data_IF_277347928933
#
_entry.id   IF_277347928933
#
_cell.length_a   1.000
_cell.length_b   1.000
_cell.length_c   1.000
_cell.angle_alpha   90.00
_cell.angle_beta   90.00
_cell.angle_gamma   90.00
#
_symmetry.space_group_name_H-M   'P 1'
#
loop_
_entity.id
_entity.type
_entity.pdbx_description
1 polymer ?
#
# COMPACT_ATOMS: atom_id res chain seq x y z
N UNK A 1 13.11 35.68 -35.36
CA UNK A 1 12.03 35.14 -35.42
C UNK A 1 12.70 33.74 -36.62
N UNK A 2 13.67 33.97 -36.83
CA UNK A 2 13.66 32.64 -38.14
C UNK A 2 14.23 31.19 -37.14
N UNK A 3 14.46 31.15 -36.31
CA UNK A 3 14.63 30.05 -35.31
C UNK A 3 13.31 29.15 -34.55
N UNK A 4 12.54 30.25 -34.54
CA UNK A 4 10.81 30.13 -34.08
C UNK A 4 10.65 28.63 -35.30
N UNK A 5 10.52 29.54 -36.58
CA UNK A 5 9.92 28.43 -37.89
C UNK A 5 10.62 27.56 -37.87
N UNK A 6 12.27 27.02 -37.70
CA UNK A 6 12.70 25.70 -37.81
C UNK A 6 12.30 24.82 -36.53
N UNK A 7 11.92 25.47 -35.10
CA UNK A 7 11.74 24.52 -34.57
C UNK A 7 10.04 23.49 -34.84
N UNK A 8 8.93 24.73 -35.20
CA UNK A 8 7.46 24.14 -35.53
C UNK A 8 7.82 22.57 -37.20
N UNK A 9 8.93 22.99 -38.05
CA UNK A 9 8.84 22.19 -39.19
C UNK A 9 9.65 20.95 -38.53
N UNK A 10 10.19 21.16 -37.73
CA UNK A 10 10.98 19.74 -37.20
C UNK A 10 9.82 18.87 -36.32
N UNK A 11 9.12 19.67 -35.23
CA UNK A 11 8.04 19.22 -34.39
C UNK A 11 7.03 18.62 -35.42
N UNK A 12 6.82 18.84 -37.20
CA UNK A 12 5.84 18.63 -37.86
C UNK A 12 6.37 17.16 -38.63
N UNK A 13 7.48 17.11 -38.35
CA UNK A 13 7.82 15.66 -39.26
C UNK A 13 7.91 14.40 -38.07
N UNK A 14 8.09 14.77 -37.10
CA UNK A 14 8.18 14.09 -36.00
C UNK A 14 6.85 13.23 -35.67
N UNK A 15 5.53 13.97 -35.78
CA UNK A 15 4.48 13.01 -35.75
C UNK A 15 3.51 12.22 -37.15
N UNK A 16 4.21 12.41 -37.71
CA UNK A 16 3.85 11.49 -39.04
C UNK A 16 4.23 9.77 -39.05
N UNK A 17 5.51 9.52 -37.97
CA UNK A 17 6.09 8.28 -38.29
C UNK A 17 4.68 7.43 -36.93
N UNK A 18 3.69 7.78 -36.48
CA UNK A 18 2.92 6.84 -35.86
C UNK A 18 1.41 6.53 -37.00
N UNK A 19 1.98 5.90 -38.41
CA UNK A 19 0.94 5.01 -39.15
C UNK A 19 0.75 4.24 -38.17
N UNK A 20 -0.57 3.74 -38.01
CA UNK A 20 -1.03 2.88 -36.86
C UNK A 20 -1.39 1.81 -37.87
N UNK A 21 -0.61 0.74 -37.62
CA UNK A 21 -0.50 -0.58 -38.11
C UNK A 21 -2.21 -0.90 -37.85
N UNK A 22 -2.68 -0.84 -38.85
CA UNK A 22 -4.05 -1.77 -38.49
C UNK A 22 -4.16 -3.51 -38.46
N UNK A 23 -5.00 -3.68 -37.33
CA UNK A 23 -4.93 -4.82 -36.96
C UNK A 23 -5.31 -5.88 -38.02
N UNK A 24 -4.63 -6.58 -38.60
CA UNK A 24 -5.22 -7.16 -39.66
C UNK A 24 -5.99 -8.61 -39.23
N UNK A 25 -7.48 -8.22 -39.24
CA UNK A 25 -8.57 -8.97 -39.03
C UNK A 25 -8.58 -10.61 -39.56
N UNK A 26 -7.71 -11.21 -38.93
CA UNK A 26 -7.83 -12.63 -39.02
C UNK A 26 -9.14 -12.97 -38.85
N UNK A 27 -9.46 -13.44 -40.27
CA UNK A 27 -11.00 -14.40 -39.90
C UNK A 27 -10.91 -15.65 -39.88
N UNK A 28 -11.14 -15.85 -38.36
CA UNK A 28 -11.04 -17.04 -37.85
C UNK A 28 -12.41 -18.02 -37.89
N UNK A 29 -13.56 -17.55 -38.46
CA UNK A 29 -14.35 -18.14 -38.71
C UNK A 29 -14.44 -19.60 -39.50
N UNK A 30 -13.25 -19.48 -40.33
CA UNK A 30 -13.46 -20.34 -40.78
C UNK A 30 -12.37 -21.79 -40.64
N UNK A 31 -11.66 -21.16 -40.26
CA UNK A 31 -10.44 -22.23 -38.96
C UNK A 31 -10.51 -23.18 -38.43
N UNK A 32 -11.49 -22.51 -37.40
CA UNK A 32 -12.25 -23.72 -36.61
C UNK A 32 -13.28 -24.60 -36.97
N UNK A 33 -13.54 -25.24 -37.99
CA UNK A 33 -14.20 -26.35 -38.14
C UNK A 33 -12.96 -27.41 -38.95
N UNK A 34 -12.26 -27.66 -39.17
CA UNK A 34 -10.87 -28.18 -39.23
C UNK A 34 -10.41 -29.07 -38.06
N UNK A 35 -10.75 -28.84 -36.58
CA UNK A 35 -10.57 -29.56 -35.49
C UNK A 35 -11.19 -31.11 -35.70
N UNK A 36 -10.76 -31.75 -36.12
CA UNK A 36 -11.44 -33.28 -36.48
C UNK A 36 -11.14 -33.57 -34.35
N UNK A 37 -12.90 -33.39 -34.04
CA UNK A 37 -13.34 -33.98 -32.34
C UNK A 37 -13.29 -35.38 -32.54
N UNK A 38 -12.47 -36.14 -33.51
CA UNK A 38 -12.63 -37.67 -33.48
C UNK A 38 -11.87 -38.15 -32.40
N UNK A 39 -10.90 -37.66 -32.04
CA UNK A 39 -9.79 -38.20 -30.63
C UNK A 39 -10.07 -38.29 -29.57
N UNK A 40 -10.98 -37.43 -28.82
CA UNK A 40 -11.04 -37.55 -27.46
C UNK A 40 -12.29 -37.88 -26.73
N UNK A 41 -12.81 -39.93 -27.29
CA UNK A 41 -13.28 -40.59 -26.55
C UNK A 41 -12.41 -41.54 -26.24
N UNK A 42 -11.30 -41.64 -25.77
CA UNK A 42 -11.01 -42.87 -24.70
C UNK A 42 -10.33 -42.37 -23.59
N UNK A 43 -10.65 -43.22 -22.38
CA UNK A 43 -10.33 -42.92 -21.22
C UNK A 43 -11.14 -42.40 -19.84
N UNK A 44 -12.58 -42.91 -20.20
CA UNK A 44 -13.05 -42.86 -19.08
C UNK A 44 -12.96 -44.30 -17.83
N UNK A 45 -11.63 -43.89 -17.63
CA UNK A 45 -11.47 -44.51 -15.93
C UNK A 45 -12.28 -44.15 -14.99
N UNK A 46 -13.11 -44.57 -14.35
CA UNK A 46 -13.45 -44.65 -13.40
C UNK A 46 -12.34 -44.64 -11.97
N UNK A 47 -12.76 -43.50 -11.72
CA UNK A 47 -11.98 -42.89 -9.99
C UNK A 47 -12.85 -43.50 -9.31
N UNK A 48 -13.01 -44.80 -9.03
CA UNK A 48 -13.36 -45.13 -7.55
C UNK A 48 -13.08 -43.87 -6.62
N UNK A 49 -13.69 -43.21 -5.90
CA UNK A 49 -13.44 -41.86 -4.57
C UNK A 49 -13.84 -42.98 -3.46
N UNK A 50 -13.29 -44.15 -3.75
CA UNK A 50 -14.03 -44.91 -2.58
C UNK A 50 -12.02 -45.02 -1.25
N UNK A 51 -11.88 -44.54 -0.45
CA UNK A 51 -10.86 -44.58 1.00
C UNK A 51 -9.88 -43.33 0.59
N UNK A 52 -10.73 -42.47 1.24
CA UNK A 52 -9.77 -42.41 2.40
C UNK A 52 -9.75 -40.68 3.15
N UNK A 53 -11.05 -40.58 3.38
CA UNK A 53 -11.55 -38.93 4.13
C UNK A 53 -10.92 -39.47 5.69
N UNK A 54 -10.06 -38.40 5.78
CA UNK A 54 -9.17 -38.26 7.17
C UNK A 54 -9.92 -37.96 8.07
N UNK A 55 -10.61 -38.98 8.97
CA UNK A 55 -11.43 -38.09 10.34
C UNK A 55 -11.06 -36.91 10.70
N UNK A 56 -11.34 -35.80 10.51
CA UNK A 56 -10.65 -34.71 11.53
C UNK A 56 -11.53 -34.34 12.47
N UNK A 57 -10.70 -34.80 13.53
CA UNK A 57 -11.62 -34.50 15.23
C UNK A 57 -10.98 -33.31 15.42
N UNK A 58 -12.47 -32.76 15.42
CA UNK A 58 -12.40 -31.38 15.99
C UNK A 58 -11.99 -31.17 17.36
N UNK A 59 -10.68 -30.60 18.21
CA UNK A 59 -10.68 -30.63 19.24
C UNK A 59 -11.33 -30.12 19.91
N UNK A 60 -12.29 -30.38 21.08
CA UNK A 60 -13.00 -29.80 22.01
C UNK A 60 -12.85 -28.55 22.47
N UNK A 61 -13.01 -27.26 22.37
CA UNK A 61 -11.97 -25.94 23.07
C UNK A 61 -12.71 -25.74 24.03
N UNK A 62 -12.64 -26.90 24.91
CA UNK A 62 -13.09 -25.90 26.41
C UNK A 62 -13.09 -24.50 26.88
N UNK A 63 -13.73 -23.71 26.77
CA UNK A 63 -13.65 -22.38 27.24
C UNK A 63 -13.41 -22.09 29.31
N UNK A 64 -12.15 -22.14 29.43
CA UNK A 64 -11.92 -22.04 30.81
C UNK A 64 -12.09 -19.88 31.64
N UNK A 65 -13.80 -20.35 31.74
CA UNK A 65 -14.49 -19.25 32.09
C UNK A 65 -13.63 -18.41 33.78
N UNK A 66 -12.23 -18.16 33.52
CA UNK A 66 -11.45 -17.61 34.60
C UNK A 66 -11.83 -16.07 33.33
N UNK A 67 -12.71 -15.38 34.03
CA UNK A 67 -12.60 -13.42 34.23
C UNK A 67 -12.04 -13.13 35.14
N UNK A 68 -10.54 -13.09 35.17
CA UNK A 68 -9.84 -12.80 36.20
C UNK A 68 -9.93 -11.30 36.00
N UNK A 69 -10.65 -10.40 37.35
CA UNK A 69 -10.96 -9.16 38.05
C UNK A 69 -9.28 -8.71 38.39
N UNK A 70 -8.68 -8.05 38.56
CA UNK A 70 -7.58 -7.19 38.51
C UNK A 70 -7.41 -6.70 40.14
N UNK A 71 -7.48 -7.50 41.03
CA UNK A 71 -6.98 -6.33 42.43
C UNK A 71 -5.66 -6.16 42.62
N UNK A 72 -5.49 -4.83 42.70
CA UNK A 72 -4.55 -4.53 43.36
C UNK A 72 -4.18 -5.36 44.65
N UNK A 73 -3.01 -5.51 45.06
CA UNK A 73 -2.44 -5.57 46.30
C UNK A 73 -0.78 -5.66 46.25
N UNK A 74 -0.68 -4.73 46.85
CA UNK A 74 1.26 -4.93 47.92
C UNK A 74 1.32 -5.23 49.10
N UNK A 75 2.93 -5.90 49.08
CA UNK A 75 3.58 -5.99 49.80
C UNK A 75 2.89 -7.44 50.99
N UNK A 76 4.08 -8.30 50.81
CA UNK A 76 4.66 -9.09 51.86
C UNK A 76 5.27 -10.62 51.37
N UNK A 77 6.42 -10.85 51.70
CA UNK A 77 7.46 -11.63 52.16
C UNK A 77 6.61 -13.02 53.59
N UNK A 78 6.96 -14.04 53.48
CA UNK A 78 7.75 -14.84 54.49
C UNK A 78 7.79 -15.97 53.75
N UNK A 79 8.96 -16.43 54.20
CA UNK A 79 9.72 -17.55 54.01
C UNK A 79 9.33 -19.08 54.06
N UNK A 80 10.00 -20.25 53.38
CA UNK A 80 10.10 -21.73 53.87
C UNK A 80 9.58 -22.69 53.59
N UNK A 81 9.99 -23.88 53.08
CA UNK A 81 10.08 -24.92 53.04
C UNK A 81 8.89 -26.31 53.23
N UNK A 82 8.55 -26.48 52.32
CA UNK A 82 8.02 -28.13 52.31
C UNK A 82 8.87 -29.18 51.14
N UNK A 83 9.66 -29.63 51.20
CA UNK A 83 9.76 -30.53 50.16
C UNK A 83 9.01 -31.84 50.06
N UNK A 84 8.16 -31.89 48.88
CA UNK A 84 7.77 -33.32 48.63
C UNK A 84 7.81 -33.55 46.86
N UNK A 85 8.34 -34.32 46.78
CA UNK A 85 8.94 -35.22 45.68
C UNK A 85 8.47 -35.42 44.98
N UNK A 86 6.97 -34.29 43.80
CA UNK A 86 6.26 -35.13 43.32
C UNK A 86 6.94 -35.04 41.35
N UNK A 87 7.12 -36.35 41.11
CA UNK A 87 7.72 -36.98 39.91
C UNK A 87 6.79 -35.83 38.63
N UNK A 88 8.32 -35.62 38.03
CA UNK A 88 7.72 -34.28 36.87
C UNK A 88 6.65 -35.15 35.60
N UNK A 89 5.70 -35.38 35.07
CA UNK A 89 5.08 -35.63 34.39
C UNK A 89 5.16 -34.31 33.32
N UNK A 90 5.69 -34.86 32.08
CA UNK A 90 6.16 -34.20 30.96
C UNK A 90 4.79 -33.68 30.39
N UNK A 91 4.79 -32.41 31.10
CA UNK A 91 3.81 -31.12 30.62
C UNK A 91 4.33 -30.76 28.36
N UNK A 92 3.83 -31.42 27.81
CA UNK A 92 4.15 -31.05 26.28
C UNK A 92 3.56 -29.79 26.76
N UNK A 93 4.46 -28.99 25.50
CA UNK A 93 4.78 -27.75 25.44
C UNK A 93 3.55 -27.16 24.69
N UNK A 94 3.16 -26.53 25.42
CA UNK A 94 1.70 -25.85 25.21
C UNK A 94 1.72 -24.94 24.00
N UNK A 95 2.06 -25.21 22.97
CA UNK A 95 2.34 -24.27 21.51
C UNK A 95 1.47 -22.80 22.01
N UNK A 96 2.37 -22.11 22.49
CA UNK A 96 1.76 -20.67 22.69
C UNK A 96 1.31 -20.02 21.22
N UNK A 97 -0.02 -19.91 21.19
CA UNK A 97 -0.86 -19.22 19.69
C UNK A 97 -0.39 -18.09 19.56
N UNK A 98 0.74 -17.54 19.06
CA UNK A 98 1.33 -16.00 18.61
C UNK A 98 0.10 -15.28 18.39
N UNK A 99 -0.75 -14.59 19.26
CA UNK A 99 -1.82 -13.44 19.18
C UNK A 99 -1.24 -12.62 18.71
N UNK A 100 -1.65 -12.06 17.43
CA UNK A 100 -1.43 -10.57 16.91
C UNK A 100 -2.00 -9.63 17.27
N UNK A 101 -1.05 -9.11 17.65
CA UNK A 101 -1.27 -7.15 18.31
C UNK A 101 -2.01 -6.71 17.39
N UNK A 102 -3.35 -6.00 18.32
CA UNK A 102 -4.25 -5.17 17.59
C UNK A 102 -3.00 -3.57 18.05
N UNK A 103 -3.17 -3.16 16.69
CA UNK A 103 -2.15 -1.54 17.06
C UNK A 103 -3.13 -0.67 16.33
N UNK A 104 -3.44 0.57 17.13
CA UNK A 104 -3.98 1.83 16.84
C UNK A 104 -3.01 2.55 16.22
N UNK A 105 -3.78 2.87 14.70
CA UNK A 105 -2.96 3.99 13.68
C UNK A 105 -3.55 5.56 14.08
N UNK A 106 -2.36 6.54 14.39
CA UNK A 106 -3.18 7.98 14.77
C UNK A 106 -3.38 8.22 13.62
N UNK A 107 -3.36 7.50 12.03
CA UNK A 107 -3.45 8.32 10.77
C UNK A 107 -4.95 7.54 10.55
N UNK A 108 -5.32 8.86 9.54
CA UNK A 108 -6.67 8.23 8.92
C UNK A 108 -6.01 7.95 7.59
N UNK A 109 -6.95 6.72 6.73
CA UNK A 109 -6.48 6.68 5.41
C UNK A 109 -7.92 7.24 4.44
N UNK A 110 -7.23 7.33 3.21
CA UNK A 110 -7.74 7.66 1.99
C UNK A 110 -7.94 6.82 1.23
N UNK A 111 -9.03 7.06 0.24
CA UNK A 111 -9.29 5.93 -0.83
C UNK A 111 -8.13 5.41 -1.85
N UNK A 112 -7.60 6.19 -1.83
CA UNK A 112 -6.13 5.84 -2.84
C UNK A 112 -5.19 5.06 -2.18
N UNK A 113 -5.35 4.93 -0.56
CA UNK A 113 -4.53 4.42 0.20
C UNK A 113 -4.84 2.97 0.55
N UNK A 114 -5.62 2.94 0.09
CA UNK A 114 -6.63 1.13 0.35
C UNK A 114 -5.93 0.00 -0.42
N UNK A 115 -5.58 -0.70 -0.06
CA UNK A 115 -5.46 -2.05 -0.43
C UNK A 115 -6.23 -3.38 -0.77
N UNK A 116 -5.75 -4.24 -2.14
CA UNK A 116 -6.20 -5.40 -1.60
C UNK A 116 -5.62 -5.88 -0.71
N UNK A 117 -7.15 -7.25 0.13
CA UNK A 117 -6.88 -7.41 1.09
C UNK A 117 -6.96 -7.02 2.57
N UNK A 118 -7.33 -5.88 2.65
CA UNK A 118 -7.53 -4.85 3.61
C UNK A 118 -9.25 -5.34 3.96
N UNK A 119 -9.23 -5.33 5.17
CA UNK A 119 -10.46 -5.38 5.36
C UNK A 119 -11.07 -4.15 6.08
N UNK A 120 -12.54 -4.51 5.86
CA UNK A 120 -13.25 -2.72 5.90
C UNK A 120 -14.58 -3.22 7.18
N UNK A 121 -14.70 -2.61 7.93
CA UNK A 121 -15.32 -2.46 9.19
C UNK A 121 -16.30 -1.33 9.42
N UNK A 122 -18.16 -1.20 9.09
CA UNK A 122 -18.43 -0.12 9.85
C UNK A 122 -19.03 -0.28 10.73
N UNK A 123 -18.50 1.12 11.86
CA UNK A 123 -19.00 0.81 13.26
C UNK A 123 -19.48 1.96 14.02
N UNK A 124 -20.52 2.07 14.19
CA UNK A 124 -20.94 3.75 14.99
C UNK A 124 -20.81 4.72 13.51
N UNK A 125 -21.29 4.33 12.65
CA UNK A 125 -21.46 5.45 11.59
C UNK A 125 -19.74 5.91 10.95
N UNK A 126 -19.29 5.70 11.26
CA UNK A 126 -17.61 4.98 11.08
C UNK A 126 -17.02 4.08 10.63
N UNK A 127 -16.14 4.19 9.50
CA UNK A 127 -15.63 3.44 8.75
C UNK A 127 -13.92 3.28 9.11
N UNK A 128 -14.08 1.93 9.70
CA UNK A 128 -11.94 1.46 9.88
C UNK A 128 -11.57 0.42 9.19
N UNK A 129 -10.67 0.40 8.88
CA UNK A 129 -9.48 -0.17 8.04
C UNK A 129 -8.26 -1.12 8.52
N UNK A 130 -8.74 -2.19 8.85
CA UNK A 130 -7.68 -3.25 9.40
C UNK A 130 -6.97 -4.07 8.20
N UNK A 131 -5.56 -3.50 8.04
CA UNK A 131 -4.56 -4.51 7.47
C UNK A 131 -3.46 -5.39 8.17
N UNK A 132 -4.09 -6.22 7.84
CA UNK A 132 -3.39 -7.04 8.26
C UNK A 132 -1.96 -7.66 7.76
N UNK A 133 -0.81 -7.25 8.84
CA UNK A 133 0.73 -8.07 8.89
C UNK A 133 1.05 -9.25 9.13
N UNK A 134 2.14 -9.90 9.07
CA UNK A 134 2.72 -10.93 9.69
C UNK A 134 2.70 -11.11 11.38
N UNK A 135 2.97 -9.85 11.44
CA UNK A 135 3.07 -9.74 13.53
C UNK A 135 1.31 -8.95 13.87
N UNK A 136 1.09 -8.04 13.32
CA UNK A 136 0.37 -7.17 13.82
C UNK A 136 -0.94 -6.97 12.87
N UNK A 137 -2.34 -5.89 13.55
CA UNK A 137 -3.25 -5.81 12.66
C UNK A 137 -3.07 -4.36 13.28
N UNK A 138 -3.10 -3.83 11.90
CA UNK A 138 -3.19 -1.87 12.07
C UNK A 138 -4.42 -1.49 11.92
N UNK A 139 -5.16 -1.02 13.16
CA UNK A 139 -6.24 -0.41 12.52
C UNK A 139 -6.48 0.97 12.17
N UNK A 140 -6.96 1.46 11.08
CA UNK A 140 -7.10 3.16 10.02
C UNK A 140 -8.45 3.27 10.29
N UNK A 141 -8.51 4.89 10.67
CA UNK A 141 -9.94 5.55 10.70
C UNK A 141 -9.85 6.24 8.94
N UNK A 142 -11.31 5.34 8.35
CA UNK A 142 -11.07 5.93 6.43
C UNK A 142 -12.16 7.46 6.69
N UNK A 143 -11.20 7.86 5.60
CA UNK A 143 -11.71 9.47 5.64
C UNK A 143 -12.37 9.53 4.58
N UNK A 144 -14.17 9.65 4.54
CA UNK A 144 -14.85 9.43 3.56
C UNK A 144 -15.77 8.77 3.63
N UNK A 145 -16.92 8.71 2.29
CA UNK A 145 -17.75 7.36 2.51
C UNK A 145 -17.03 6.57 1.05
N UNK A 146 -17.48 5.79 1.45
CA UNK A 146 -16.85 4.50 0.70
C UNK A 146 -18.71 3.39 -0.22
N UNK A 147 -18.46 3.39 -0.99
CA UNK A 147 -19.63 2.74 -1.77
C UNK A 147 -19.92 1.45 -0.91
N UNK A 148 -20.58 0.79 -0.06
CA UNK A 148 -20.21 -0.58 0.59
C UNK A 148 -21.23 -1.69 -0.44
N UNK A 149 -21.73 -1.42 -1.16
CA UNK A 149 -22.18 -2.31 -2.10
C UNK A 149 -21.56 -2.36 -3.36
N UNK A 150 -20.31 -1.86 -3.19
CA UNK A 150 -19.28 -1.92 -4.62
C UNK A 150 -18.71 -3.58 -4.93
N UNK A 151 -19.11 -3.84 -6.15
CA UNK A 151 -18.41 -5.06 -6.44
C UNK A 151 -16.83 -5.20 -6.17
N UNK A 152 -16.53 -3.94 -6.06
CA UNK A 152 -15.06 -4.16 -5.51
C UNK A 152 -14.70 -4.74 -4.10
N UNK A 153 -15.95 -4.94 -3.27
CA UNK A 153 -15.95 -5.59 -1.70
C UNK A 153 -16.45 -6.97 -2.00
N UNK A 154 -15.80 -7.99 -0.81
CA UNK A 154 -16.50 -8.99 -0.79
C UNK A 154 -16.65 -9.10 0.51
N UNK A 155 -17.76 -9.56 0.79
CA UNK A 155 -18.47 -10.18 2.67
C UNK A 155 -17.04 -10.72 3.66
N UNK A 156 -16.81 -10.33 4.32
CA UNK A 156 -16.10 -10.91 5.44
C UNK A 156 -17.06 -12.04 6.30
N UNK A 157 -16.12 -13.27 6.30
CA UNK A 157 -17.16 -13.97 7.90
C UNK A 157 -17.24 -13.67 9.23
N UNK A 158 -16.29 -12.53 9.43
CA UNK A 158 -16.51 -11.80 10.84
C UNK A 158 -16.74 -10.45 10.16
N UNK A 159 -18.02 -10.11 10.06
CA UNK A 159 -18.86 -9.07 10.23
C UNK A 159 -17.59 -8.00 9.80
N UNK A 160 -18.30 -7.26 8.11
CA UNK A 160 -17.16 -6.23 7.29
C UNK A 160 -17.33 -7.21 5.93
N UNK A 161 -15.87 -6.37 5.46
CA UNK A 161 -16.18 -6.66 3.72
C UNK A 161 -13.85 -6.59 3.78
N UNK A 162 -13.62 -7.47 2.74
CA UNK A 162 -12.25 -7.48 2.42
C UNK A 162 -12.08 -6.60 0.81
N UNK A 163 -11.37 -6.23 0.80
CA UNK A 163 -11.01 -5.48 -0.90
C UNK A 163 -10.81 -6.44 -1.93
N UNK A 164 -11.34 -6.73 -2.74
CA UNK A 164 -11.02 -8.10 -3.54
C UNK A 164 -10.20 -7.42 -5.17
N UNK A 165 -10.86 -6.08 -5.42
CA UNK A 165 -10.41 -5.07 -6.41
C UNK A 165 -10.76 -3.78 -6.03
N UNK A 166 -9.73 -3.09 -6.20
CA UNK A 166 -9.49 -1.49 -5.91
C UNK A 166 -9.86 -0.60 -6.55
N UNK A 167 -9.71 -1.24 -8.22
CA UNK A 167 -10.12 0.11 -8.86
C UNK A 167 -11.45 -0.10 -9.05
N UNK A 168 -12.30 -1.07 -9.19
CA UNK A 168 -13.75 -1.15 -9.20
C UNK A 168 -14.26 -0.44 -7.85
N UNK A 169 -13.86 -0.40 -6.59
CA UNK A 169 -14.21 -0.07 -5.36
C UNK A 169 -14.11 1.26 -5.62
N UNK A 170 -13.08 2.20 -6.17
CA UNK A 170 -12.44 3.76 -6.41
C UNK A 170 -13.79 4.26 -7.45
N UNK A 171 -14.42 3.48 -8.78
CA UNK A 171 -15.08 3.69 -9.56
C UNK A 171 -16.41 4.08 -8.90
N UNK A 172 -16.92 3.01 -8.03
CA UNK A 172 -18.27 2.95 -7.64
C UNK A 172 -18.50 3.97 -6.63
N UNK A 173 -17.24 4.17 -5.79
CA UNK A 173 -17.27 5.45 -4.75
C UNK A 173 -17.48 6.50 -5.24
N UNK A 174 -16.64 6.67 -6.82
CA UNK A 174 -16.98 7.79 -7.41
C UNK A 174 -18.20 8.74 -7.86
N UNK A 175 -18.98 6.99 -8.70
CA UNK A 175 -20.27 7.48 -8.61
C UNK A 175 -21.41 7.50 -7.89
N UNK A 176 -21.00 7.17 -6.49
CA UNK A 176 -21.64 7.46 -5.77
C UNK A 176 -21.57 9.04 -5.02
N UNK A 177 -20.44 9.50 -5.09
CA UNK A 177 -20.13 10.78 -4.75
C UNK A 177 -20.40 11.98 -6.16
N UNK A 178 -20.50 11.70 -7.53
CA UNK A 178 -21.19 12.18 -8.38
C UNK A 178 -23.05 12.40 -8.70
N UNK A 179 -23.68 11.34 -8.03
CA UNK A 179 -24.84 11.55 -7.96
C UNK A 179 -25.65 12.42 -6.67
N UNK A 180 -24.91 12.82 -5.74
CA UNK A 180 -24.94 13.46 -4.66
C UNK A 180 -25.27 14.97 -5.20
N UNK A 181 -24.30 15.17 -6.41
CA UNK A 181 -24.08 16.87 -7.20
C UNK A 181 -25.54 16.80 -7.58
N UNK A 182 -25.68 16.01 -8.69
CA UNK A 182 -27.35 15.93 -9.72
C UNK A 182 -28.12 16.71 -8.99
N UNK A 183 -28.34 15.72 -7.56
CA UNK A 183 -29.79 15.86 -6.96
C UNK A 183 -30.29 16.89 -6.07
N UNK A 184 -29.03 18.07 -5.81
CA UNK A 184 -29.08 19.23 -5.44
C UNK A 184 -29.19 20.66 -6.49
N UNK A 185 -29.87 20.53 -8.19
CA UNK A 185 -29.90 21.35 -8.68
C UNK A 185 -31.49 21.33 -9.14
N UNK A 186 -32.21 19.96 -8.92
CA UNK A 186 -34.04 20.17 -9.11
C UNK A 186 -34.62 20.42 -7.52
N UNK A 187 -33.88 21.78 -7.22
CA UNK A 187 -34.86 22.20 -5.71
C UNK A 187 -34.63 23.36 -5.97
N UNK A 188 -34.77 24.92 -7.07
CA UNK A 188 -34.90 26.01 -7.08
C UNK A 188 -35.61 26.44 -8.31
N UNK A 189 -37.19 25.96 -8.53
CA UNK A 189 -38.38 26.60 -9.15
C UNK A 189 -39.77 26.32 -8.45
N UNK A 190 -39.19 27.24 -7.04
CA UNK A 190 -41.15 27.21 -6.64
C UNK A 190 -40.90 28.12 -5.06
N UNK A 191 -40.56 29.12 -5.08
CA UNK A 191 -41.27 29.91 -4.56
C UNK A 191 -40.57 31.47 -4.22
N UNK A 192 -41.17 32.44 -5.03
CA UNK A 192 -41.12 34.17 -5.21
C UNK A 192 -41.43 34.01 -3.35
N UNK A 193 -41.10 35.33 -3.38
CA UNK A 193 -40.98 36.65 -2.25
C UNK A 193 -41.10 35.79 -0.35
N UNK A 194 -39.64 36.22 0.20
CA UNK A 194 -39.84 36.68 1.23
C UNK A 194 -38.33 37.50 1.76
N UNK A 195 -39.07 38.82 1.87
CA UNK A 195 -37.04 40.12 2.21
C UNK A 195 -37.18 39.68 3.32
N UNK A 196 -35.76 38.93 3.50
CA UNK A 196 -35.47 39.56 5.09
C UNK A 196 -33.90 39.65 4.98
N UNK A 197 -32.89 40.98 5.48
CA UNK A 197 -31.69 41.42 5.73
C UNK A 197 -31.51 40.88 6.79
N UNK A 198 -30.45 39.82 6.96
CA UNK A 198 -29.45 40.34 8.06
C UNK A 198 -27.89 40.41 7.55
N UNK A 199 -27.67 41.28 7.83
CA UNK A 199 -25.40 41.23 7.96
C UNK A 199 -25.52 40.42 9.00
N UNK A 200 -24.45 39.41 9.01
CA UNK A 200 -23.52 39.36 10.22
C UNK A 200 -21.70 39.16 9.51
N UNK A 201 -20.90 39.89 8.82
CA UNK A 201 -19.74 40.02 8.91
C UNK A 201 -19.10 39.22 10.02
N UNK A 202 -18.15 38.12 10.40
CA UNK A 202 -16.81 37.92 10.61
C UNK A 202 -15.68 37.38 10.24
N UNK A 203 -14.95 38.27 9.96
CA UNK A 203 -13.44 38.01 9.94
C UNK A 203 -12.90 37.24 10.88
N UNK A 204 -12.21 35.98 11.10
CA UNK A 204 -11.65 35.67 11.74
C UNK A 204 -9.95 34.95 11.05
N UNK A 205 -9.44 36.22 10.73
CA UNK A 205 -7.85 35.88 10.44
C UNK A 205 -7.24 35.38 11.48
N UNK A 206 -6.90 33.66 11.25
CA UNK A 206 -5.92 33.23 12.20
C UNK A 206 -4.61 33.29 11.36
N UNK A 207 -3.77 34.56 11.52
CA UNK A 207 -2.52 34.74 11.35
C UNK A 207 -1.62 33.44 12.20
N UNK A 208 -1.17 32.20 11.69
CA UNK A 208 0.00 31.94 11.96
C UNK A 208 1.89 31.43 11.41
N UNK A 209 2.44 32.19 11.85
CA UNK A 209 3.63 32.76 12.50
C UNK A 209 4.34 31.89 11.64
N UNK A 210 4.77 32.26 10.40
CA UNK A 210 5.79 31.54 9.86
C UNK A 210 7.32 31.60 10.31
N UNK A 211 7.79 30.64 10.30
CA UNK A 211 9.31 30.25 10.60
C UNK A 211 9.85 30.40 9.38
N UNK A 212 11.07 31.48 9.63
CA UNK A 212 11.30 31.37 8.49
C UNK A 212 12.48 30.37 7.84
N UNK A 213 11.66 29.49 6.01
CA UNK A 213 12.27 28.61 5.66
C UNK A 213 13.78 29.07 4.93
N UNK A 214 14.55 28.89 5.25
CA UNK A 214 15.51 29.04 4.29
C UNK A 214 15.72 28.74 3.03
N UNK A 215 15.42 29.32 1.87
CA UNK A 215 15.33 28.89 0.76
C UNK A 215 16.35 29.32 -0.12
N UNK A 216 17.34 28.72 0.00
CA UNK A 216 18.12 28.71 -1.05
C UNK A 216 17.95 27.39 -2.35
N UNK A 217 18.02 28.20 -3.64
CA UNK A 217 17.22 27.54 -4.36
C UNK A 217 18.53 26.39 -5.02
N UNK A 218 18.48 25.48 -4.73
CA UNK A 218 19.47 24.30 -5.09
C UNK A 218 19.15 24.63 -6.71
N UNK A 219 19.77 25.08 -7.38
CA UNK A 219 20.00 25.30 -8.73
C UNK A 219 20.60 23.51 -9.36
N UNK A 220 20.09 22.56 -9.14
CA UNK A 220 20.45 21.37 -9.82
C UNK A 220 20.92 21.59 -11.49
N UNK A 221 22.23 21.16 -12.13
CA UNK A 221 22.93 21.47 -12.92
C UNK A 221 21.98 20.81 -13.85
N UNK A 222 21.86 21.38 -15.49
CA UNK A 222 21.14 20.95 -16.43
C UNK A 222 21.14 19.45 -16.82
N UNK A 223 22.86 18.95 -16.95
CA UNK A 223 22.90 17.95 -17.16
C UNK A 223 22.69 16.53 -16.07
N UNK A 224 22.90 17.08 -14.91
CA UNK A 224 22.38 16.20 -13.56
C UNK A 224 20.71 15.82 -14.16
N UNK A 225 19.69 16.32 -14.31
CA UNK A 225 18.64 16.33 -14.89
C UNK A 225 18.14 15.33 -16.06
N UNK A 226 19.58 15.50 -17.25
CA UNK A 226 19.16 14.53 -18.55
C UNK A 226 19.96 13.12 -17.26
N UNK A 227 20.52 13.39 -16.66
CA UNK A 227 21.54 11.84 -16.34
C UNK A 227 20.29 11.01 -15.54
N UNK A 228 19.67 12.13 -14.50
CA UNK A 228 18.41 11.41 -13.66
C UNK A 228 17.25 10.37 -15.00
N UNK A 229 17.19 11.36 -16.07
CA UNK A 229 15.68 10.47 -16.74
C UNK A 229 16.21 9.37 -17.09
N UNK A 230 17.59 9.23 -18.24
CA UNK A 230 18.14 8.04 -18.04
C UNK A 230 18.41 6.91 -17.31
N UNK A 231 18.76 7.29 -16.12
CA UNK A 231 18.50 6.25 -14.73
C UNK A 231 17.05 5.85 -13.99
N UNK A 232 15.98 7.09 -14.62
CA UNK A 232 14.45 6.43 -14.17
C UNK A 232 13.99 5.58 -15.79
N UNK A 233 14.40 6.15 -16.68
CA UNK A 233 14.31 5.00 -17.68
C UNK A 233 14.52 3.57 -17.38
N UNK A 234 15.79 3.58 -17.42
CA UNK A 234 16.44 1.72 -16.69
C UNK A 234 16.30 1.30 -15.35
N UNK A 235 15.46 1.90 -14.26
CA UNK A 235 15.70 1.30 -12.99
C UNK A 235 13.79 1.74 -12.41
N UNK A 236 13.15 2.87 -13.69
CA UNK A 236 12.08 2.72 -12.94
C UNK A 236 10.93 2.86 -13.91
N UNK A 237 11.31 1.85 -14.86
CA UNK A 237 10.23 1.91 -15.72
C UNK A 237 9.63 3.42 -16.56
N UNK A 238 10.73 4.41 -16.91
CA UNK A 238 10.41 5.74 -17.03
C UNK A 238 9.50 6.68 -16.43
N UNK A 239 9.06 5.88 -14.98
CA UNK A 239 8.39 6.70 -13.97
C UNK A 239 9.06 7.82 -13.48
N UNK A 240 8.81 8.77 -12.82
CA UNK A 240 9.80 10.08 -12.00
C UNK A 240 9.79 9.49 -10.94
N UNK A 241 10.91 9.25 -9.76
CA UNK A 241 11.43 8.66 -9.01
C UNK A 241 11.29 10.35 -7.97
N UNK A 242 10.01 10.48 -7.28
CA UNK A 242 9.97 11.49 -6.44
C UNK A 242 10.34 11.77 -5.10
N UNK A 243 10.61 10.58 -4.88
CA UNK A 243 11.19 10.70 -3.42
C UNK A 243 12.95 10.66 -2.94
N UNK A 244 12.85 11.82 -2.16
CA UNK A 244 14.62 12.09 -2.18
C UNK A 244 14.60 10.97 -0.60
N UNK A 245 15.71 11.24 -0.26
CA UNK A 245 16.38 10.74 1.40
C UNK A 245 17.77 11.14 1.36
N UNK A 246 18.22 11.43 2.81
CA UNK A 246 19.69 12.24 3.49
C UNK A 246 20.34 11.20 4.16
N UNK A 247 21.52 11.02 3.91
CA UNK A 247 22.51 10.02 4.55
C UNK A 247 22.36 9.63 5.94
N UNK A 248 21.80 9.97 6.66
CA UNK A 248 21.45 9.59 8.01
C UNK A 248 19.86 8.62 8.22
N UNK A 249 19.15 9.09 7.03
CA UNK A 249 17.85 8.23 6.97
C UNK A 249 18.11 6.96 5.99
N UNK A 250 19.30 6.64 5.86
CA UNK A 250 19.75 5.54 5.20
C UNK A 250 19.33 4.17 6.41
N UNK A 251 19.29 3.13 6.12
CA UNK A 251 18.59 1.95 6.57
C UNK A 251 19.30 0.83 6.57
N UNK A 252 19.53 -0.44 7.38
CA UNK A 252 20.21 -1.56 7.17
C UNK A 252 19.86 -2.25 6.14
N UNK A 253 20.45 -2.86 5.20
CA UNK A 253 20.12 -3.84 3.69
C UNK A 253 19.45 -2.53 2.91
N UNK A 254 19.42 -1.63 2.88
CA UNK A 254 19.67 -0.13 1.44
C UNK A 254 20.57 -0.98 0.26
N UNK A 255 20.50 -0.80 -0.40
CA UNK A 255 21.28 -0.85 -1.86
C UNK A 255 21.65 0.46 -2.40
N UNK A 256 22.87 0.68 -2.40
CA UNK A 256 23.32 1.97 -3.61
C UNK A 256 23.80 2.04 -4.74
N UNK A 257 23.22 2.22 -5.95
CA UNK A 257 23.97 3.03 -6.61
C UNK A 257 24.27 3.96 -6.94
N UNK A 258 25.74 3.47 -7.39
CA UNK A 258 26.33 5.30 -8.05
C UNK A 258 26.57 5.44 -9.53
N UNK A 259 25.92 6.24 -10.14
CA UNK A 259 25.86 6.13 -11.42
C UNK A 259 26.31 7.40 -11.64
N UNK A 260 27.69 8.03 -12.20
CA UNK A 260 28.63 9.02 -12.62
C UNK A 260 28.55 10.13 -10.70
N UNK A 261 27.66 10.97 -11.04
CA UNK A 261 27.25 12.34 -9.51
C UNK A 261 25.94 11.85 -9.11
N UNK A 262 25.54 10.85 -9.74
CA UNK A 262 24.19 10.52 -9.03
C UNK A 262 24.15 9.32 -8.44
N UNK A 263 23.00 8.85 -7.19
CA UNK A 263 23.53 7.96 -5.90
C UNK A 263 21.40 7.74 -6.12
N UNK A 264 21.51 7.10 -6.23
CA UNK A 264 19.91 5.82 -6.46
C UNK A 264 19.72 4.61 -5.14
N UNK A 265 19.14 5.24 -4.21
CA UNK A 265 18.92 4.31 -3.09
C UNK A 265 17.70 2.70 -3.50
N UNK A 266 17.95 1.58 -3.55
CA UNK A 266 16.95 0.94 -3.93
C UNK A 266 16.56 0.41 -1.96
N UNK A 267 15.46 0.29 -1.51
CA UNK A 267 15.07 -0.35 -0.20
C UNK A 267 13.66 -1.23 -0.43
N UNK A 268 13.88 -1.91 0.13
CA UNK A 268 13.19 -3.29 0.14
C UNK A 268 12.10 -2.40 0.95
N UNK A 269 10.84 -2.60 0.62
CA UNK A 269 9.31 -2.17 1.47
C UNK A 269 9.39 -3.29 2.26
N UNK A 270 8.92 -3.87 3.37
CA UNK A 270 8.93 -5.12 4.28
C UNK A 270 7.13 -5.05 4.34
N UNK A 271 6.32 -4.02 3.95
CA UNK A 271 4.83 -3.77 3.83
C UNK A 271 4.30 -4.27 2.56
N UNK A 272 4.73 -3.84 1.42
CA UNK A 272 4.56 -4.44 0.33
C UNK A 272 5.96 -5.26 -0.59
N UNK A 273 5.63 -6.26 -1.22
CA UNK A 273 6.60 -7.12 -1.65
C UNK A 273 8.02 -5.95 -2.68
N UNK A 274 7.35 -4.73 -2.95
CA UNK A 274 8.01 -3.59 -4.10
C UNK A 274 9.17 -2.88 -3.48
N UNK A 275 9.97 -2.92 -4.04
CA UNK A 275 11.04 -1.86 -3.94
C UNK A 275 11.04 -0.55 -4.18
N UNK A 276 10.96 0.25 -2.93
CA UNK A 276 10.99 1.71 -3.35
C UNK A 276 12.47 2.44 -3.49
N UNK A 277 12.53 3.66 -4.50
CA UNK A 277 13.31 4.06 -4.81
C UNK A 277 13.46 5.55 -4.59
N UNK A 278 14.63 6.26 -4.03
CA UNK A 278 14.98 7.06 -3.67
C UNK A 278 16.31 7.77 -4.17
N UNK A 279 16.28 9.56 -4.12
CA UNK A 279 17.41 10.22 -4.81
C UNK A 279 17.98 10.34 -3.52
N UNK A 280 19.53 10.29 -3.40
CA UNK A 280 20.19 10.10 -2.11
C UNK A 280 20.36 11.81 -2.46
N UNK A 281 20.16 12.68 -1.50
CA UNK A 281 20.81 14.16 -1.70
C UNK A 281 22.16 14.42 -1.27
N UNK A 282 23.40 13.56 -0.80
CA UNK A 282 24.09 13.94 -0.05
C UNK A 282 25.41 13.00 -0.77
N UNK A 283 26.49 13.60 -0.45
CA UNK A 283 27.38 12.37 -1.50
C UNK A 283 27.90 11.57 -0.66
N UNK A 284 28.01 10.45 -0.94
CA UNK A 284 27.71 9.04 0.09
C UNK A 284 29.40 9.23 -0.11
N UNK A 285 30.08 8.90 1.27
CA UNK A 285 32.11 8.23 1.42
C UNK A 285 31.51 7.24 1.12
N UNK A 286 32.17 6.72 -0.22
CA UNK A 286 32.60 5.21 -0.07
C UNK A 286 33.16 3.96 0.72
N UNK A 287 34.06 4.99 1.67
CA UNK A 287 35.11 4.44 3.00
C UNK A 287 34.05 4.01 4.10
N UNK A 288 33.33 4.88 4.34
CA UNK A 288 32.29 4.97 5.47
C UNK A 288 31.99 3.34 5.88
N UNK A 289 32.54 2.99 7.27
CA UNK A 289 32.13 1.45 8.13
C UNK A 289 30.75 1.16 7.78
N UNK A 290 29.73 1.76 7.73
CA UNK A 290 28.58 1.64 7.37
C UNK A 290 28.09 0.83 6.25
N UNK A 291 28.85 0.71 5.53
CA UNK A 291 28.33 0.72 3.76
C UNK A 291 29.37 -0.62 3.41
N UNK A 292 29.07 -1.32 2.57
CA UNK A 292 29.85 -2.85 2.24
C UNK A 292 29.50 -2.63 0.73
N UNK A 293 31.02 -2.48 0.03
CA UNK A 293 30.64 -2.91 -1.52
C UNK A 293 30.51 -4.31 -1.65
N UNK A 294 29.16 -4.32 -2.91
CA UNK A 294 28.64 -5.76 -3.12
C UNK A 294 29.10 -5.87 -4.63
N UNK A 295 28.86 -5.04 -5.56
CA UNK A 295 29.64 -5.22 -6.44
C UNK A 295 29.99 -3.53 -7.54
N UNK A 296 30.39 -3.69 -8.57
CA UNK A 296 30.93 -2.11 -9.52
C UNK A 296 29.82 -0.97 -9.44
N UNK A 297 30.17 -0.11 -8.73
CA UNK A 297 29.60 1.11 -8.12
C UNK A 297 27.87 0.94 -7.43
N UNK A 298 28.32 -0.35 -6.66
CA UNK A 298 26.47 -0.94 -5.70
C UNK A 298 27.17 -1.32 -4.72
N UNK A 299 26.60 0.00 -3.49
CA UNK A 299 26.59 -0.25 -2.05
C UNK A 299 25.78 -1.00 -1.36
N UNK A 300 25.60 -1.56 -0.29
CA UNK A 300 25.19 -2.53 0.58
C UNK A 300 25.03 -1.47 1.99
N UNK A 301 24.24 -0.81 2.57
CA UNK A 301 24.21 -0.35 4.30
C UNK A 301 23.86 -1.42 4.84
N UNK A 302 25.30 -1.67 6.26
CA UNK A 302 25.28 -2.79 6.89
C UNK A 302 24.78 -2.46 8.20
N UNK A 303 25.12 -0.87 8.67
CA UNK A 303 24.52 -1.06 9.82
C UNK A 303 23.94 0.72 9.44
N UNK A 304 23.25 1.38 10.63
CA UNK A 304 22.74 2.76 10.22
C UNK A 304 24.09 3.28 9.80
N UNK A 305 24.25 4.48 9.01
CA UNK A 305 24.85 5.45 8.69
C UNK A 305 24.89 6.61 9.73
N UNK A 306 25.80 6.67 10.34
CA UNK A 306 26.49 7.90 10.62
C UNK A 306 27.63 8.70 9.90
N UNK A 307 26.89 9.80 9.55
CA UNK A 307 27.83 10.98 8.73
C UNK A 307 28.99 11.12 10.55
N UNK A 308 30.07 10.79 10.02
CA UNK A 308 31.64 11.19 10.88
C UNK A 308 31.69 12.72 11.04
#
# INVERSE_FOLDING_TARGET
MRIALYMILITSMLVSFYVQAEPKVVNTKAEVDKIDRSELETHNETLSLDNIVPKLEMPNIEFDGSIRTRQNTTTSVPANKSTAKKEPTKKKPVKQKNKKKIVLARKSMLLNQLNKGDKILLSKGLTYVFRISRHNITQYLYKGKLAMDSSGLEPSKTNGYYIIDKDKLVADTKLLNSNKKASKVTRHQSSSKAKQLTKRKTITTNKLAKKPASNEPNIIPVDIIAQRKKIEKEYNKGKAIKNSIRLKNLRANDKIHIIDNIQLVFRKNTSTSGVKKYWLTEKLNPDNKAIKLQSKNIYKVIKLYRPD
#
